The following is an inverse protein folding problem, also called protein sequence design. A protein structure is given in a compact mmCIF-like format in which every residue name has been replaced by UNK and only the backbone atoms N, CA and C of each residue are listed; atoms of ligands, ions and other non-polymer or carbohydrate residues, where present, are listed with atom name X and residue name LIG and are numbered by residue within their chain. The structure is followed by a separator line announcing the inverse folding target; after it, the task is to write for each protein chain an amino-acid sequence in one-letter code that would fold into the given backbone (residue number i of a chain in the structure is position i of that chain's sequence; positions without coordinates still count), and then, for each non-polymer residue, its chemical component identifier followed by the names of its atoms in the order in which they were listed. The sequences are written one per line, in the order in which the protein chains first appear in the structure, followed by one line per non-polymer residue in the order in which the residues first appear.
data_IF_775262535308
#
_entry.id   IF_775262535308
#
_cell.length_a   1.000
_cell.length_b   1.000
_cell.length_c   1.000
_cell.angle_alpha   90.00
_cell.angle_beta   90.00
_cell.angle_gamma   90.00
#
_symmetry.space_group_name_H-M   'P 1'
#
loop_
_entity.id
_entity.type
_entity.pdbx_description
1 polymer ?
#
# COMPACT_ATOMS: atom_id res chain seq x y z
N UNK A 1 16.86 -14.77 -64.80
CA UNK A 1 15.17 -14.57 -65.31
C UNK A 1 14.67 -14.87 -64.41
N UNK A 2 14.34 -14.69 -62.94
CA UNK A 2 12.95 -14.20 -62.77
C UNK A 2 13.45 -13.53 -61.51
N UNK A 3 13.09 -12.02 -61.09
CA UNK A 3 12.93 -11.24 -59.80
C UNK A 3 11.77 -11.58 -58.75
N UNK A 4 12.42 -11.32 -57.33
CA UNK A 4 11.81 -11.66 -56.07
C UNK A 4 11.08 -10.19 -56.29
N UNK A 5 9.66 -10.62 -56.08
CA UNK A 5 8.71 -9.13 -55.45
C UNK A 5 8.00 -9.59 -54.35
N UNK A 6 8.86 -8.18 -53.40
CA UNK A 6 8.76 -8.73 -51.94
C UNK A 6 7.26 -7.59 -52.15
N UNK A 7 6.36 -7.94 -51.29
CA UNK A 7 4.68 -7.25 -51.04
C UNK A 7 4.68 -7.24 -49.79
N UNK A 8 5.18 -5.90 -48.99
CA UNK A 8 4.96 -5.53 -48.26
C UNK A 8 3.33 -4.92 -47.88
N UNK A 9 3.04 -5.42 -46.98
CA UNK A 9 1.80 -4.43 -46.22
C UNK A 9 2.20 -3.47 -45.43
N UNK A 10 1.71 -2.69 -45.58
CA UNK A 10 1.59 -1.42 -44.74
C UNK A 10 1.06 -1.34 -43.64
N UNK A 11 1.62 -1.22 -42.75
CA UNK A 11 0.71 -1.05 -41.28
C UNK A 11 0.20 0.42 -41.46
N UNK A 12 -1.02 0.30 -41.24
CA UNK A 12 -1.87 1.99 -41.82
C UNK A 12 -1.88 2.49 -39.83
N UNK A 13 -0.86 3.34 -40.10
CA UNK A 13 -1.01 4.17 -38.86
C UNK A 13 -1.67 4.85 -38.76
N UNK A 14 -2.91 4.65 -37.51
CA UNK A 14 -3.77 5.65 -37.20
C UNK A 14 -2.69 6.45 -36.83
N UNK A 15 -3.65 8.25 -37.70
CA UNK A 15 -2.93 9.52 -36.99
C UNK A 15 -3.86 9.50 -35.84
N UNK A 16 -3.19 9.89 -34.47
CA UNK A 16 -3.63 10.22 -33.44
C UNK A 16 -4.38 12.01 -33.93
N UNK A 17 -5.56 11.61 -33.81
CA UNK A 17 -6.46 12.75 -33.28
C UNK A 17 -6.03 13.28 -31.82
N UNK A 18 -5.52 14.31 -31.49
CA UNK A 18 -5.24 14.87 -30.56
C UNK A 18 -6.76 15.34 -29.40
N UNK A 19 -7.14 14.41 -28.41
CA UNK A 19 -8.59 14.98 -27.93
C UNK A 19 -8.07 15.59 -26.93
N UNK A 20 -8.90 17.23 -27.33
CA UNK A 20 -7.90 18.00 -26.28
C UNK A 20 -8.23 17.77 -24.65
N UNK A 21 -7.28 17.97 -23.52
CA UNK A 21 -7.07 17.35 -22.87
C UNK A 21 -8.20 18.22 -22.17
N UNK A 22 -9.04 17.29 -20.94
CA UNK A 22 -10.29 18.83 -19.96
C UNK A 22 -9.60 19.37 -18.98
N UNK A 23 -9.79 20.52 -18.93
CA UNK A 23 -9.33 21.90 -17.61
C UNK A 23 -9.44 20.57 -16.41
N UNK A 24 -8.51 20.23 -15.75
CA UNK A 24 -8.29 19.99 -14.09
C UNK A 24 -9.86 20.78 -13.26
N UNK A 25 -10.56 20.35 -12.74
CA UNK A 25 -11.69 20.96 -12.01
C UNK A 25 -10.75 20.24 -10.90
N UNK A 26 -10.38 20.77 -9.56
CA UNK A 26 -10.57 20.23 -8.16
C UNK A 26 -11.72 19.12 -8.28
N UNK A 27 -11.34 18.04 -8.55
CA UNK A 27 -12.44 16.47 -8.90
C UNK A 27 -12.82 16.69 -7.38
N UNK A 28 -14.04 16.63 -6.65
CA UNK A 28 -14.64 15.86 -6.13
C UNK A 28 -13.97 14.17 -6.55
N UNK A 29 -13.27 13.66 -5.61
CA UNK A 29 -12.69 12.23 -5.87
C UNK A 29 -14.01 11.39 -5.35
N UNK A 30 -14.54 11.09 -6.41
CA UNK A 30 -15.98 10.08 -6.28
C UNK A 30 -14.88 8.59 -5.55
N UNK A 31 -15.21 8.74 -4.21
CA UNK A 31 -15.10 7.47 -3.90
C UNK A 31 -15.92 6.55 -3.62
N UNK A 32 -15.63 5.89 -5.10
CA UNK A 32 -16.22 4.89 -5.70
C UNK A 32 -16.10 3.42 -4.11
N UNK A 33 -16.80 3.45 -3.39
CA UNK A 33 -17.28 2.28 -2.21
C UNK A 33 -17.66 0.72 -2.84
N UNK A 34 -16.49 0.64 -3.50
CA UNK A 34 -16.87 -0.59 -4.11
C UNK A 34 -16.77 -1.87 -2.69
N UNK A 35 -18.30 -2.38 -2.53
CA UNK A 35 -17.64 -3.20 -1.38
C UNK A 35 -17.58 -4.79 -1.49
N UNK A 36 -16.37 -4.32 -1.86
CA UNK A 36 -15.67 -5.89 -2.30
C UNK A 36 -14.67 -5.65 -1.17
N UNK A 37 -15.25 -7.04 -0.33
CA UNK A 37 -13.72 -7.48 0.96
C UNK A 37 -12.49 -7.12 0.59
N UNK A 38 -11.64 -6.11 0.68
CA UNK A 38 -10.45 -5.98 -0.07
C UNK A 38 -9.80 -6.80 1.37
N UNK A 39 -8.25 -7.49 0.44
CA UNK A 39 -7.93 -7.80 1.97
C UNK A 39 -6.53 -6.49 2.49
N UNK A 40 -6.51 -6.73 3.89
CA UNK A 40 -6.10 -5.85 4.75
C UNK A 40 -4.40 -5.26 4.05
N UNK A 41 -3.67 -6.37 3.22
CA UNK A 41 -2.44 -6.34 2.15
C UNK A 41 -3.07 -4.96 1.24
N UNK A 42 -4.16 -5.42 0.16
CA UNK A 42 -4.80 -5.00 -0.87
C UNK A 42 -4.76 -3.57 -0.34
N UNK A 43 -5.94 -2.95 0.70
CA UNK A 43 -5.75 -1.91 1.02
C UNK A 43 -4.99 -1.00 1.03
N UNK A 44 -3.83 -1.61 2.18
CA UNK A 44 -2.39 -0.81 2.72
C UNK A 44 -1.90 -0.13 1.20
N UNK A 45 -2.00 -1.37 0.12
CA UNK A 45 -1.31 -0.66 -0.78
C UNK A 45 -1.68 -0.04 -2.09
N UNK A 46 -3.28 0.07 -2.10
CA UNK A 46 -4.51 0.60 -2.41
C UNK A 46 -4.09 2.06 -1.90
N UNK A 47 -4.32 2.38 -0.71
CA UNK A 47 -4.74 3.65 -0.36
C UNK A 47 -3.49 4.17 0.91
N UNK A 48 -2.60 3.65 1.31
CA UNK A 48 -1.81 4.01 2.20
C UNK A 48 -0.21 4.46 1.61
N UNK A 49 0.32 6.18 1.68
CA UNK A 49 1.30 6.07 0.91
C UNK A 49 2.40 5.58 2.37
N UNK A 50 3.66 4.83 1.82
CA UNK A 50 4.15 4.11 2.71
C UNK A 50 5.08 5.31 2.98
N UNK A 51 5.93 5.43 4.06
CA UNK A 51 6.84 6.82 4.68
C UNK A 51 8.35 6.17 4.14
N UNK A 52 8.13 4.84 4.72
CA UNK A 52 10.07 4.30 4.70
C UNK A 52 9.76 3.28 4.24
N UNK A 53 8.78 2.68 3.20
CA UNK A 53 8.77 1.42 2.68
C UNK A 53 7.74 1.34 0.70
N UNK A 54 8.61 2.32 0.09
CA UNK A 54 7.96 2.28 -1.39
C UNK A 54 8.69 1.44 -1.63
N UNK A 55 9.84 0.39 -1.67
CA UNK A 55 10.06 -0.62 -2.47
C UNK A 55 10.63 -1.71 -1.42
N UNK A 56 9.54 -1.87 -0.83
CA UNK A 56 9.76 -3.37 -0.15
C UNK A 56 11.42 -3.31 0.70
N UNK A 57 12.44 -2.26 1.22
CA UNK A 57 13.45 -2.64 1.66
C UNK A 57 13.93 -3.23 2.78
N UNK A 58 12.45 -2.64 3.68
CA UNK A 58 12.55 -2.73 5.26
C UNK A 58 11.42 -3.38 6.21
N UNK A 59 10.32 -4.02 5.03
CA UNK A 59 10.00 -5.04 5.54
C UNK A 59 9.02 -5.94 3.92
N UNK A 60 8.91 -6.94 4.60
CA UNK A 60 8.60 -8.06 3.93
C UNK A 60 7.15 -7.81 3.17
N UNK A 61 7.29 -7.84 1.73
CA UNK A 61 5.99 -7.38 1.29
C UNK A 61 4.72 -7.73 1.88
N UNK A 62 3.46 -6.93 1.86
CA UNK A 62 2.17 -7.48 2.51
C UNK A 62 2.86 -8.48 3.79
N UNK A 63 3.44 -7.74 4.82
CA UNK A 63 3.20 -7.88 6.29
C UNK A 63 2.28 -6.72 7.07
N UNK A 64 1.71 -7.37 7.26
CA UNK A 64 0.32 -6.28 7.97
C UNK A 64 0.05 -7.14 9.16
N UNK A 65 0.93 -5.93 10.38
CA UNK A 65 0.70 -6.10 11.45
C UNK A 65 -0.57 -5.76 12.08
N UNK A 66 -1.23 -6.53 13.11
CA UNK A 66 -2.83 -6.27 13.55
C UNK A 66 -2.57 -5.68 15.15
N UNK A 67 -1.50 -6.19 15.54
CA UNK A 67 -1.18 -6.11 17.21
C UNK A 67 0.11 -6.35 18.06
N UNK A 68 0.30 -5.89 18.76
CA UNK A 68 1.40 -6.48 19.40
C UNK A 68 1.03 -6.21 21.10
N UNK A 69 1.64 -7.12 21.81
CA UNK A 69 1.99 -7.14 23.18
C UNK A 69 3.63 -7.81 23.50
N UNK A 70 3.64 -6.76 24.52
CA UNK A 70 4.87 -6.96 25.52
C UNK A 70 5.93 -6.79 24.40
N UNK A 71 7.60 -7.40 23.99
CA UNK A 71 8.16 -7.44 22.65
C UNK A 71 7.53 -8.16 21.60
N UNK A 72 6.12 -8.27 21.79
CA UNK A 72 6.38 -9.31 20.33
C UNK A 72 4.95 -8.54 19.29
N UNK A 73 5.11 -8.89 17.82
CA UNK A 73 4.25 -8.43 17.62
C UNK A 73 3.32 -9.97 16.26
N UNK A 74 2.53 -9.66 15.97
CA UNK A 74 1.65 -10.59 14.94
C UNK A 74 0.84 -9.93 13.84
N UNK A 75 0.89 -10.63 13.05
CA UNK A 75 0.49 -10.66 11.54
C UNK A 75 -0.77 -10.92 11.16
N UNK A 76 -1.04 -10.33 10.14
CA UNK A 76 -3.22 -11.17 9.75
C UNK A 76 -2.43 -12.49 9.77
N UNK A 77 -1.75 -13.13 9.47
CA UNK A 77 -1.72 -14.97 9.10
C UNK A 77 -1.53 -15.42 10.63
N UNK A 78 -1.20 -14.54 11.84
CA UNK A 78 -1.18 -15.28 13.51
C UNK A 78 0.50 -15.23 13.15
N UNK A 79 1.06 -15.11 12.60
CA UNK A 79 2.73 -15.03 13.08
C UNK A 79 3.02 -14.16 14.15
N UNK A 80 4.00 -14.82 15.21
CA UNK A 80 4.21 -14.02 15.81
C UNK A 80 6.21 -13.60 15.75
N UNK A 81 6.20 -12.22 15.60
CA UNK A 81 8.04 -11.13 15.56
C UNK A 81 7.77 -11.03 16.96
N UNK A 82 9.29 -11.27 16.93
CA UNK A 82 10.36 -10.47 18.11
C UNK A 82 10.56 -9.39 17.59
N UNK A 83 10.29 -7.96 18.80
CA UNK A 83 10.92 -6.59 17.99
C UNK A 83 12.10 -6.84 18.34
N UNK A 84 12.73 -6.98 17.61
CA UNK A 84 14.38 -6.39 17.80
C UNK A 84 14.66 -5.19 17.39
N UNK A 85 13.67 -3.91 17.06
CA UNK A 85 14.04 -2.80 16.65
C UNK A 85 13.16 -1.73 17.59
N UNK A 86 12.76 -2.20 18.32
CA UNK A 86 11.66 -1.83 19.28
C UNK A 86 10.50 -0.49 18.84
N UNK A 87 9.96 -0.60 17.52
CA UNK A 87 9.10 0.10 16.66
C UNK A 87 9.80 1.18 16.38
N UNK A 88 11.09 1.41 15.61
CA UNK A 88 12.28 2.48 15.55
C UNK A 88 12.42 3.52 16.92
N UNK A 89 12.75 2.22 18.08
CA UNK A 89 13.23 2.49 19.12
C UNK A 89 12.03 4.11 19.74
N UNK A 90 10.83 3.41 20.00
CA UNK A 90 10.07 4.19 20.46
C UNK A 90 9.40 3.38 21.32
N UNK A 91 9.41 2.02 21.23
CA UNK A 91 8.21 1.14 22.65
C UNK A 91 9.21 0.70 23.41
N UNK A 92 9.83 0.96 24.53
CA UNK A 92 10.49 0.71 25.39
C UNK A 92 10.22 -0.12 26.91
N UNK A 93 8.63 0.19 26.71
CA UNK A 93 8.17 -0.33 27.62
C UNK A 93 7.66 -1.89 27.03
N UNK A 94 7.50 -2.09 25.57
CA UNK A 94 6.90 -3.24 24.67
C UNK A 94 5.60 -2.15 24.39
N UNK A 95 5.08 -2.90 23.50
CA UNK A 95 3.53 -2.69 22.80
C UNK A 95 2.73 -3.05 23.56
N UNK A 96 1.44 -2.09 23.21
CA UNK A 96 0.45 -2.46 24.60
C UNK A 96 0.48 -2.45 25.65
N UNK A 97 0.99 -1.80 26.47
CA UNK A 97 1.30 -1.71 27.76
C UNK A 97 0.20 -1.07 28.77
N UNK A 98 -0.73 -2.14 29.63
CA UNK A 98 -1.57 -1.34 30.24
C UNK A 98 -1.77 -0.43 31.28
N UNK A 99 -0.49 0.21 31.64
CA UNK A 99 -0.67 1.33 32.38
C UNK A 99 -0.65 2.24 31.60
N UNK A 100 -0.26 2.44 30.71
CA UNK A 100 0.27 3.65 29.33
C UNK A 100 -1.12 3.62 28.85
N UNK A 101 -1.77 2.74 28.29
CA UNK A 101 -3.45 2.37 27.63
C UNK A 101 -4.38 3.18 28.64
N UNK A 102 -4.49 2.68 30.23
CA UNK A 102 -5.41 3.04 30.99
C UNK A 102 -5.22 4.95 31.43
N UNK A 103 -3.41 5.21 31.58
CA UNK A 103 -3.16 6.41 31.49
C UNK A 103 -3.91 7.38 30.80
N UNK A 104 -3.79 6.80 29.26
CA UNK A 104 -4.53 7.71 28.13
C UNK A 104 -5.93 7.37 27.87
N UNK A 105 -6.55 6.37 28.63
CA UNK A 105 -7.92 6.26 28.28
C UNK A 105 -8.56 7.66 29.10
N UNK A 106 -7.75 7.36 30.59
CA UNK A 106 -8.34 8.38 32.44
C UNK A 106 -8.31 9.19 31.60
N UNK A 107 -7.45 10.11 30.78
CA UNK A 107 -6.86 11.43 30.33
C UNK A 107 -7.61 11.94 28.97
N UNK A 108 -8.27 11.35 28.35
CA UNK A 108 -9.22 10.95 27.45
C UNK A 108 -10.94 11.18 27.59
N UNK A 109 -10.77 10.39 28.56
CA UNK A 109 -12.92 11.21 29.35
C UNK A 109 -13.09 12.35 29.79
#
# INVERSE_FOLDING_TARGET
MLTALCRHRVVARALSAAAAQPKRAFGSVAVDRDDQTISAEAAENKYIVKTYNSNGVRTKKGLVITHGKGPYLFDSHGNKYLDFYSGIAVTALGHADPEVARAVADQAA
#
